data_IF_298175939556
#
_entry.id   IF_298175939556
#
_cell.length_a   1.000
_cell.length_b   1.000
_cell.length_c   1.000
_cell.angle_alpha   90.00
_cell.angle_beta   90.00
_cell.angle_gamma   90.00
#
_symmetry.space_group_name_H-M   'P 1'
#
loop_
_entity.id
_entity.type
_entity.pdbx_description
1 polymer ?
#
# COMPACT_ATOMS: atom_id res chain seq x y z
N UNK A 1 9.18 -26.38 -19.62
CA UNK A 1 9.32 -24.93 -19.53
C UNK A 1 9.28 -24.78 -18.11
N UNK A 2 10.17 -24.48 -17.18
CA UNK A 2 9.90 -24.13 -15.92
C UNK A 2 8.50 -22.30 -16.44
N UNK A 3 7.37 -22.20 -15.45
CA UNK A 3 7.00 -21.33 -15.81
C UNK A 3 7.74 -19.76 -15.68
N UNK A 4 7.21 -19.31 -16.30
CA UNK A 4 7.75 -17.72 -16.09
C UNK A 4 7.18 -17.61 -14.76
N UNK A 5 8.09 -16.99 -13.56
CA UNK A 5 7.74 -16.61 -12.37
C UNK A 5 8.01 -15.61 -12.05
N UNK A 6 7.26 -14.70 -11.67
CA UNK A 6 7.79 -12.76 -10.92
C UNK A 6 7.24 -12.80 -10.07
N UNK A 7 8.31 -13.45 -8.96
CA UNK A 7 8.30 -13.14 -7.50
C UNK A 7 7.99 -11.52 -7.27
N UNK A 8 7.46 -11.13 -6.07
CA UNK A 8 7.00 -9.72 -5.50
C UNK A 8 7.45 -10.13 -4.14
N UNK A 9 8.35 -9.21 -3.31
CA UNK A 9 8.85 -9.22 -2.00
C UNK A 9 8.74 -7.94 -1.71
N UNK A 10 8.18 -7.44 -0.17
CA UNK A 10 8.30 -6.19 0.66
C UNK A 10 9.91 -6.49 1.12
N UNK A 11 10.09 -5.31 0.51
CA UNK A 11 11.92 -4.60 0.99
C UNK A 11 12.23 -4.78 2.84
N UNK A 12 11.60 -3.96 3.28
CA UNK A 12 11.83 -3.92 4.42
C UNK A 12 11.75 -5.18 5.61
N UNK A 13 10.58 -5.56 5.49
CA UNK A 13 10.71 -6.93 5.94
C UNK A 13 11.11 -8.42 5.42
N UNK A 14 11.26 -8.04 3.75
CA UNK A 14 11.57 -9.60 3.11
C UNK A 14 10.21 -10.29 2.87
N UNK A 15 9.17 -9.83 3.50
CA UNK A 15 8.14 -10.58 3.37
C UNK A 15 7.85 -11.11 1.72
N UNK A 16 7.71 -12.26 1.56
CA UNK A 16 7.48 -12.75 0.08
C UNK A 16 5.67 -12.50 -0.32
N UNK A 17 4.91 -11.58 -1.00
CA UNK A 17 3.97 -11.14 -1.16
C UNK A 17 3.31 -12.95 -1.36
N UNK A 18 4.12 -12.88 -3.10
CA UNK A 18 3.98 -14.12 -3.51
C UNK A 18 4.43 -14.17 -5.12
N UNK A 19 3.88 -14.54 -6.39
CA UNK A 19 4.35 -13.85 -7.73
C UNK A 19 3.49 -13.85 -8.60
N UNK A 20 3.78 -13.34 -9.93
CA UNK A 20 2.94 -13.34 -11.32
C UNK A 20 3.76 -14.66 -12.01
N UNK A 21 2.60 -15.60 -12.46
CA UNK A 21 2.89 -16.80 -13.19
C UNK A 21 2.18 -17.00 -14.36
N UNK A 22 2.46 -16.73 -15.56
CA UNK A 22 1.56 -16.98 -17.13
C UNK A 22 0.49 -15.54 -17.00
N UNK A 23 1.16 -14.79 -16.14
CA UNK A 23 -0.05 -13.18 -16.13
C UNK A 23 -1.18 -13.77 -15.29
N UNK A 24 -1.07 -14.35 -14.03
CA UNK A 24 -1.83 -14.71 -13.09
C UNK A 24 -1.29 -14.68 -11.81
N UNK A 25 -1.77 -14.06 -10.41
CA UNK A 25 -1.79 -13.61 -9.42
C UNK A 25 -1.60 -15.07 -8.36
N UNK A 26 -0.46 -15.00 -8.02
CA UNK A 26 0.17 -16.34 -7.30
C UNK A 26 0.32 -15.93 -5.88
N UNK A 27 -0.26 -16.79 -4.90
CA UNK A 27 0.24 -16.86 -3.84
C UNK A 27 1.31 -17.09 -3.19
N UNK A 28 1.99 -16.10 -1.87
CA UNK A 28 3.28 -16.49 -1.12
C UNK A 28 3.80 -18.31 -1.02
N UNK A 29 2.46 -18.80 -0.91
CA UNK A 29 3.09 -20.42 -0.60
C UNK A 29 3.29 -21.01 -1.44
N UNK A 30 2.86 -20.92 -2.81
CA UNK A 30 2.61 -21.18 -4.31
C UNK A 30 3.78 -20.89 -5.01
N UNK A 31 4.00 -19.35 -5.01
CA UNK A 31 5.32 -19.05 -4.79
C UNK A 31 6.79 -19.71 -4.39
N UNK A 32 6.79 -19.56 -3.38
CA UNK A 32 7.71 -20.46 -2.39
C UNK A 32 8.33 -21.83 -2.99
N UNK A 33 7.17 -22.70 -3.31
CA UNK A 33 7.41 -23.52 -3.83
C UNK A 33 8.49 -23.93 -4.89
N UNK A 34 7.56 -23.09 -5.73
CA UNK A 34 8.54 -22.43 -7.15
C UNK A 34 9.67 -22.18 -7.31
N UNK A 35 10.04 -21.20 -6.51
CA UNK A 35 11.54 -20.39 -6.03
C UNK A 35 12.61 -21.51 -5.39
N UNK A 36 13.39 -22.09 -6.25
CA UNK A 36 14.52 -22.86 -6.03
C UNK A 36 15.99 -22.51 -5.53
N UNK A 37 15.63 -20.96 -5.51
CA UNK A 37 17.14 -20.94 -5.53
C UNK A 37 17.49 -19.27 -5.63
N UNK A 38 18.16 -18.54 -5.92
CA UNK A 38 18.65 -16.86 -5.33
C UNK A 38 18.49 -16.55 -6.75
N UNK A 39 17.00 -15.75 -6.53
CA UNK A 39 16.21 -14.78 -7.68
C UNK A 39 17.34 -13.46 -7.30
N UNK A 40 17.33 -12.38 -8.59
CA UNK A 40 17.52 -11.18 -8.79
C UNK A 40 16.37 -10.38 -8.98
N UNK A 41 16.45 -9.57 -8.29
CA UNK A 41 15.67 -8.40 -8.23
C UNK A 41 15.65 -6.79 -8.27
N UNK A 42 14.63 -6.38 -9.21
CA UNK A 42 14.96 -5.45 -9.01
C UNK A 42 14.11 -4.34 -8.09
N UNK A 43 14.89 -3.38 -7.25
CA UNK A 43 14.49 -2.77 -5.86
C UNK A 43 13.63 -1.28 -6.55
N UNK A 44 12.39 -1.11 -5.82
CA UNK A 44 11.80 0.23 -6.43
C UNK A 44 11.19 1.26 -4.71
N UNK A 45 11.46 2.40 -4.68
CA UNK A 45 11.43 3.55 -4.13
C UNK A 45 9.67 4.07 -4.21
N UNK A 46 9.62 4.80 -3.26
CA UNK A 46 8.16 5.53 -3.83
C UNK A 46 8.17 6.12 -5.19
N UNK A 47 9.13 6.58 -6.17
CA UNK A 47 8.96 7.23 -7.07
C UNK A 47 10.14 6.94 -8.05
N UNK A 48 11.13 5.89 -7.84
CA UNK A 48 12.36 5.98 -8.57
C UNK A 48 12.45 3.84 -8.26
N UNK A 49 13.51 3.47 -9.56
CA UNK A 49 14.06 2.27 -9.12
C UNK A 49 15.01 2.50 -8.48
N UNK A 50 15.90 1.70 -7.26
CA UNK A 50 16.96 1.93 -6.61
C UNK A 50 18.16 1.09 -7.05
N UNK A 51 17.80 0.12 -7.99
CA UNK A 51 18.78 -0.83 -8.37
C UNK A 51 18.54 -2.18 -8.04
N UNK A 52 19.88 -2.97 -8.17
CA UNK A 52 19.31 -4.56 -7.94
C UNK A 52 19.68 -4.98 -6.65
N UNK A 53 18.74 -6.54 -6.20
CA UNK A 53 19.38 -6.84 -4.84
C UNK A 53 19.36 -8.20 -5.54
N UNK A 54 19.73 -9.09 -4.60
CA UNK A 54 19.61 -10.93 -4.31
C UNK A 54 18.37 -11.10 -3.60
N UNK A 55 17.85 -12.03 -4.04
CA UNK A 55 17.06 -13.04 -2.92
C UNK A 55 17.36 -14.15 -2.64
N UNK A 56 17.29 -14.79 -1.51
CA UNK A 56 17.51 -16.07 -1.46
C UNK A 56 16.37 -16.81 -1.55
N UNK A 57 16.42 -18.43 -0.83
CA UNK A 57 15.19 -18.85 -0.93
C UNK A 57 14.12 -18.73 0.50
N UNK A 58 12.69 -18.40 -0.46
CA UNK A 58 11.82 -18.10 0.66
C UNK A 58 11.84 -18.84 2.19
N UNK A 59 11.89 -18.58 3.48
CA UNK A 59 11.78 -19.22 4.40
C UNK A 59 10.89 -18.78 5.52
N UNK A 60 10.08 -19.44 6.76
CA UNK A 60 9.49 -18.40 7.36
C UNK A 60 10.34 -17.19 7.80
N UNK A 61 9.35 -16.23 8.21
CA UNK A 61 9.88 -14.86 8.44
C UNK A 61 10.27 -15.33 10.28
N UNK A 62 11.04 -14.34 10.69
CA UNK A 62 11.62 -14.62 12.48
C UNK A 62 10.54 -14.40 13.10
N UNK A 63 9.91 -14.62 14.54
CA UNK A 63 9.64 -13.71 15.71
C UNK A 63 7.78 -14.67 15.73
N UNK A 64 7.22 -13.35 16.02
CA UNK A 64 5.32 -13.67 16.28
C UNK A 64 4.86 -14.05 14.47
N UNK A 65 5.53 -14.23 13.35
CA UNK A 65 5.10 -13.87 11.84
C UNK A 65 5.62 -15.18 11.26
N UNK A 66 6.12 -16.30 11.67
CA UNK A 66 6.80 -17.71 11.67
C UNK A 66 5.45 -18.26 10.15
N UNK A 67 4.25 -17.93 10.80
CA UNK A 67 3.61 -18.30 9.39
C UNK A 67 3.76 -17.30 8.28
N UNK A 68 4.29 -16.42 8.21
CA UNK A 68 4.70 -15.73 6.91
C UNK A 68 6.08 -15.77 6.45
N UNK A 69 6.22 -15.66 4.92
CA UNK A 69 7.38 -16.01 4.47
C UNK A 69 8.02 -15.28 3.85
N UNK A 70 9.21 -15.12 4.12
CA UNK A 70 10.26 -14.23 3.89
C UNK A 70 11.25 -14.41 2.68
N UNK A 71 12.03 -13.27 1.88
CA UNK A 71 13.33 -13.50 1.44
C UNK A 71 14.42 -12.27 1.94
N UNK A 72 15.69 -13.09 1.72
CA UNK A 72 16.58 -11.91 2.60
C UNK A 72 17.48 -11.14 1.50
N UNK A 73 16.95 -9.72 1.52
CA UNK A 73 17.59 -9.39 0.11
C UNK A 73 18.35 -8.83 0.36
N UNK A 74 20.01 -8.48 -0.64
CA UNK A 74 21.20 -7.89 -0.75
C UNK A 74 21.58 -7.56 -1.81
N UNK A 75 22.33 -6.42 -1.52
CA UNK A 75 22.26 -5.29 -0.66
C UNK A 75 21.24 -4.86 -0.09
N UNK A 76 20.84 -4.45 1.47
CA UNK A 76 19.71 -3.96 2.06
C UNK A 76 19.83 -2.62 1.30
N UNK A 77 18.37 -1.83 1.00
CA UNK A 77 18.02 -0.72 0.55
C UNK A 77 17.39 0.05 1.27
N UNK A 78 17.28 1.36 1.80
CA UNK A 78 16.75 1.65 3.19
C UNK A 78 15.74 2.61 2.46
N UNK A 79 15.51 3.02 1.19
CA UNK A 79 14.70 4.09 0.68
C UNK A 79 13.79 3.15 -0.09
N UNK A 80 14.36 1.22 -0.84
CA UNK A 80 13.06 0.46 -1.02
C UNK A 80 12.18 0.00 0.18
N UNK A 81 10.91 -0.18 -0.90
CA UNK A 81 9.89 -0.84 -0.41
C UNK A 81 9.03 -1.74 -1.09
N UNK A 82 9.27 -2.50 -2.63
CA UNK A 82 8.97 -3.61 -3.57
C UNK A 82 10.25 -3.71 -4.22
N UNK A 83 10.45 -5.10 -4.42
CA UNK A 83 11.56 -5.75 -4.96
C UNK A 83 10.43 -6.89 -5.99
N UNK A 84 10.44 -6.70 -7.14
CA UNK A 84 10.28 -7.72 -8.48
C UNK A 84 11.19 -8.33 -9.26
N UNK A 85 11.16 -9.28 -9.57
CA UNK A 85 11.91 -10.49 -10.47
C UNK A 85 11.34 -10.71 -11.45
N UNK A 86 11.22 -9.57 -12.33
CA UNK A 86 10.72 -9.54 -13.91
C UNK A 86 11.58 -8.62 -14.83
N UNK A 87 11.11 -9.47 -16.29
CA UNK A 87 11.78 -8.70 -17.33
C UNK A 87 11.21 -7.67 -17.74
N UNK A 88 10.40 -7.01 -17.44
CA UNK A 88 9.79 -5.56 -17.82
C UNK A 88 10.41 -4.69 -16.84
N UNK A 89 10.12 -3.37 -16.83
CA UNK A 89 10.42 -2.13 -16.25
C UNK A 89 8.91 -2.10 -15.58
N UNK A 90 8.64 -2.31 -14.40
CA UNK A 90 8.15 -2.00 -13.29
C UNK A 90 7.24 -0.82 -12.53
N UNK A 91 8.06 0.29 -13.22
CA UNK A 91 7.91 1.77 -13.31
C UNK A 91 8.01 2.81 -14.89
N UNK A 92 7.10 1.93 -15.71
CA UNK A 92 6.96 2.57 -17.26
C UNK A 92 6.84 4.07 -16.91
N UNK A 93 6.21 4.38 -16.01
CA UNK A 93 5.76 5.57 -15.48
C UNK A 93 6.16 6.26 -14.55
N UNK A 94 6.79 7.45 -14.08
CA UNK A 94 7.04 8.43 -12.66
C UNK A 94 6.06 8.91 -12.29
N UNK A 95 5.99 8.70 -10.93
CA UNK A 95 5.24 9.55 -9.97
C UNK A 95 5.67 10.58 -9.42
N UNK A 96 5.21 11.53 -9.73
CA UNK A 96 4.93 13.08 -8.93
C UNK A 96 4.72 12.98 -7.52
N UNK A 97 5.54 13.68 -6.57
CA UNK A 97 5.37 14.21 -4.91
C UNK A 97 4.83 15.45 -5.24
N UNK A 98 3.60 15.91 -5.12
CA UNK A 98 2.99 16.98 -4.79
C UNK A 98 2.69 17.83 -3.71
N UNK A 99 2.42 19.09 -3.32
CA UNK A 99 2.14 20.08 -2.06
C UNK A 99 1.26 19.25 -1.50
N UNK A 100 0.89 18.88 -0.03
CA UNK A 100 -0.27 18.16 0.74
C UNK A 100 -0.98 19.29 0.95
N UNK A 101 -0.67 20.71 0.93
CA UNK A 101 -1.52 21.74 1.25
C UNK A 101 -2.15 21.61 -0.03
N UNK A 102 -2.34 21.72 -0.86
CA UNK A 102 -3.10 22.24 -1.83
C UNK A 102 -4.54 21.79 -1.50
N UNK A 103 -5.33 23.23 -2.09
CA UNK A 103 -6.40 23.69 -1.97
C UNK A 103 -7.70 22.52 -1.94
N UNK A 104 -7.24 22.11 -3.64
CA UNK A 104 -7.64 21.38 -4.19
C UNK A 104 -8.44 19.75 -3.55
N UNK A 105 -7.34 19.55 -3.55
CA UNK A 105 -7.27 18.30 -2.62
C UNK A 105 -7.49 18.20 -1.18
N UNK A 106 -7.21 19.47 -0.32
CA UNK A 106 -7.71 19.20 0.89
C UNK A 106 -9.41 19.43 0.58
N UNK A 107 -9.94 20.65 -0.01
CA UNK A 107 -11.62 20.70 -0.26
C UNK A 107 -12.02 18.81 -0.49
N UNK A 108 -11.27 18.25 -1.44
CA UNK A 108 -11.91 16.94 -1.78
C UNK A 108 -12.10 15.97 -0.81
N UNK A 109 -10.61 16.15 0.12
CA UNK A 109 -10.72 15.33 1.14
C UNK A 109 -11.99 15.62 2.29
N UNK A 110 -11.63 16.72 2.30
CA UNK A 110 -13.11 17.45 3.49
C UNK A 110 -14.58 17.23 2.91
N UNK A 111 -14.77 17.23 1.52
CA UNK A 111 -16.05 16.92 0.97
C UNK A 111 -16.34 15.49 1.23
N UNK A 112 -14.94 14.28 0.59
CA UNK A 112 -15.52 13.11 1.08
C UNK A 112 -15.32 12.38 2.21
N UNK A 113 -14.77 13.28 3.59
CA UNK A 113 -14.88 13.12 4.99
C UNK A 113 -16.43 13.00 5.36
N UNK A 114 -17.06 13.88 5.08
CA UNK A 114 -18.41 14.54 5.21
C UNK A 114 -19.82 13.48 4.71
N UNK A 115 -19.27 12.41 3.59
CA UNK A 115 -20.24 11.37 3.44
C UNK A 115 -19.77 10.28 4.39
N UNK A 116 -18.33 10.17 5.12
CA UNK A 116 -18.38 9.68 6.21
C UNK A 116 -18.73 10.25 7.93
N UNK A 117 -19.63 10.81 7.52
CA UNK A 117 -19.76 11.40 8.84
C UNK A 117 -19.47 12.46 9.91
N UNK A 118 -17.93 12.96 9.28
CA UNK A 118 -17.11 13.79 9.52
C UNK A 118 -17.72 14.69 9.30
N UNK A 119 -18.04 15.71 10.03
CA UNK A 119 -18.78 17.05 9.05
C UNK A 119 -17.93 18.14 9.78
N UNK A 120 -17.16 18.61 10.73
CA UNK A 120 -15.87 19.22 10.58
C UNK A 120 -14.13 18.88 10.80
N UNK A 121 -14.17 18.38 9.44
CA UNK A 121 -12.95 17.23 9.51
C UNK A 121 -11.85 18.17 9.45
N UNK A 122 -10.76 18.14 10.26
CA UNK A 122 -9.34 18.75 10.24
C UNK A 122 -8.61 17.90 9.50
N UNK A 123 -8.19 18.39 8.29
CA UNK A 123 -8.24 17.74 7.09
C UNK A 123 -6.58 17.94 6.52
N UNK A 124 -5.96 16.69 7.23
CA UNK A 124 -4.48 16.33 7.21
C UNK A 124 -4.22 15.40 6.30
N UNK A 125 -3.70 15.95 5.15
CA UNK A 125 -3.13 15.14 3.64
C UNK A 125 -1.57 14.56 3.66
N UNK A 126 -0.86 13.28 4.11
CA UNK A 126 0.47 12.83 4.39
C UNK A 126 0.92 13.33 2.80
N UNK A 127 0.82 13.05 2.07
CA UNK A 127 1.32 12.39 0.60
C UNK A 127 0.21 12.89 -0.82
N UNK A 128 0.29 13.51 -1.81
CA UNK A 128 -0.37 12.91 -2.97
C UNK A 128 0.57 12.75 -3.85
N UNK A 129 0.41 11.89 -4.75
CA UNK A 129 1.31 11.20 -5.78
C UNK A 129 0.35 11.27 -7.15
N UNK A 130 1.02 12.14 -7.94
CA UNK A 130 0.74 12.17 -9.54
C UNK A 130 1.31 11.09 -10.44
N UNK A 131 0.29 10.13 -11.02
CA UNK A 131 0.75 8.95 -12.05
C UNK A 131 -0.37 8.89 -12.85
N UNK A 132 0.04 8.80 -14.09
CA UNK A 132 -0.68 8.04 -15.43
C UNK A 132 -0.43 6.57 -14.85
N UNK A 133 -1.73 5.89 -14.22
CA UNK A 133 -1.85 4.63 -13.83
C UNK A 133 -1.91 3.49 -14.86
N UNK A 134 -2.67 3.86 -15.79
CA UNK A 134 -3.37 3.10 -16.98
C UNK A 134 -3.06 3.24 -18.31
N UNK A 135 -2.04 4.21 -18.08
CA UNK A 135 -0.84 4.67 -19.53
C UNK A 135 -2.01 5.25 -20.77
N UNK A 136 -2.95 6.13 -19.99
CA UNK A 136 -4.05 6.77 -21.08
C UNK A 136 -3.26 8.29 -21.17
N UNK A 137 -2.56 8.61 -20.73
CA UNK A 137 -1.75 9.99 -20.50
C UNK A 137 -2.37 11.30 -19.66
N UNK A 138 -3.44 10.61 -18.85
CA UNK A 138 -3.78 11.00 -17.62
C UNK A 138 -3.16 10.89 -16.68
N UNK A 139 -2.89 11.76 -15.87
CA UNK A 139 -2.83 11.36 -14.35
C UNK A 139 -3.62 11.10 -13.22
N UNK A 140 -3.58 9.96 -12.62
CA UNK A 140 -4.57 10.12 -11.45
C UNK A 140 -3.46 10.54 -9.99
N UNK A 141 -4.48 10.71 -9.43
CA UNK A 141 -3.94 11.93 -8.31
C UNK A 141 -4.59 10.37 -6.79
N UNK A 142 -3.39 9.99 -6.46
CA UNK A 142 -3.38 9.19 -5.44
C UNK A 142 -3.08 10.24 -3.83
N UNK A 143 -3.87 9.84 -3.23
CA UNK A 143 -4.32 11.31 -1.71
C UNK A 143 -4.43 9.77 -0.45
N UNK A 144 -2.82 9.87 0.16
CA UNK A 144 -2.93 9.80 1.83
C UNK A 144 -3.03 10.92 2.58
N UNK A 145 -4.15 10.23 3.54
CA UNK A 145 -4.70 11.17 4.68
C UNK A 145 -4.61 10.48 5.79
N UNK A 146 -4.33 11.47 7.21
CA UNK A 146 -4.18 10.52 8.38
C UNK A 146 -4.43 11.67 9.35
N UNK A 147 -5.08 11.80 10.26
CA UNK A 147 -5.20 12.82 11.43
C UNK A 147 -5.59 12.64 12.75
N UNK A 148 -4.43 11.23 13.10
CA UNK A 148 -5.16 10.78 14.06
C UNK A 148 -3.36 10.44 14.91
N UNK A 149 -2.19 10.70 13.97
CA UNK A 149 -1.00 10.93 14.94
C UNK A 149 -0.53 11.35 16.38
N UNK A 150 -0.04 10.71 16.93
CA UNK A 150 0.53 11.41 18.82
C UNK A 150 1.96 12.21 18.07
N UNK A 151 2.45 13.13 18.99
CA UNK A 151 3.50 14.11 19.15
C UNK A 151 4.77 13.08 18.80
N UNK A 152 4.65 12.16 18.53
CA UNK A 152 6.10 10.89 18.30
C UNK A 152 5.33 10.18 17.33
N UNK A 153 4.18 10.95 16.69
CA UNK A 153 3.93 10.18 15.01
C UNK A 153 3.00 8.51 15.09
N UNK A 154 3.23 8.14 16.29
CA UNK A 154 2.75 6.82 16.83
C UNK A 154 1.24 7.09 16.33
N UNK A 155 1.14 5.95 15.84
CA UNK A 155 -0.72 5.21 16.12
C UNK A 155 -1.04 5.34 17.23
N UNK A 156 -2.49 5.75 17.48
CA UNK A 156 -2.82 5.59 19.24
C UNK A 156 -3.21 4.44 18.99
N UNK A 157 -3.54 3.68 20.26
CA UNK A 157 -3.64 2.29 20.71
C UNK A 157 -5.49 2.35 20.63
N UNK A 158 -6.22 3.49 20.22
CA UNK A 158 -7.63 3.66 20.09
C UNK A 158 -7.85 5.27 19.56
N UNK A 159 -8.86 4.69 18.72
CA UNK A 159 -9.53 5.47 17.83
C UNK A 159 -9.82 7.42 18.66
N UNK A 160 -9.41 8.40 17.75
CA UNK A 160 -9.76 9.62 18.15
C UNK A 160 -11.33 9.66 17.69
N UNK A 161 -12.31 10.43 18.18
CA UNK A 161 -13.12 11.06 17.39
C UNK A 161 -12.78 12.35 16.39
N UNK A 162 -13.76 11.99 15.14
CA UNK A 162 -13.44 12.86 14.29
C UNK A 162 -12.26 12.28 13.56
N UNK A 163 -12.28 11.06 13.62
CA UNK A 163 -10.54 10.87 13.07
C UNK A 163 -10.71 9.61 11.63
N UNK A 164 -9.69 9.69 11.10
CA UNK A 164 -8.84 9.31 9.47
C UNK A 164 -8.44 8.76 9.47
N UNK A 165 -8.07 7.86 8.98
CA UNK A 165 -6.67 7.10 7.72
C UNK A 165 -7.39 6.71 6.83
N UNK A 166 -6.90 7.31 5.53
CA UNK A 166 -7.27 6.78 3.82
C UNK A 166 -6.42 6.87 3.00
N UNK A 167 -6.43 6.02 2.09
CA UNK A 167 -5.64 6.39 0.46
C UNK A 167 -7.10 6.59 -0.42
N UNK A 168 -7.04 7.88 -0.94
CA UNK A 168 -8.57 7.95 -2.09
C UNK A 168 -7.44 8.23 -3.32
N UNK A 169 -8.41 7.40 -4.40
CA UNK A 169 -7.81 7.63 -6.09
C UNK A 169 -8.72 8.81 -6.61
N UNK A 170 -7.86 10.06 -7.39
CA UNK A 170 -8.71 10.43 -7.81
C UNK A 170 -8.24 10.41 -9.10
N UNK A 171 -9.49 10.50 -10.35
CA UNK A 171 -9.51 10.16 -11.71
C UNK A 171 -10.34 10.90 -12.97
N UNK A 172 -10.16 11.37 -14.06
CA UNK A 172 -11.38 11.65 -14.72
C UNK A 172 -12.11 10.39 -15.21
N UNK A 173 -13.28 10.72 -15.29
CA UNK A 173 -13.83 9.52 -16.06
C UNK A 173 -15.01 9.99 -16.44
N UNK A 174 -15.38 9.81 -18.11
CA UNK A 174 -16.17 10.65 -18.85
C UNK A 174 -15.87 12.15 -19.06
N UNK A 175 -15.09 12.56 -18.73
CA UNK A 175 -14.62 14.15 -18.43
C UNK A 175 -15.03 14.64 -16.86
N UNK A 176 -15.10 13.76 -15.91
CA UNK A 176 -15.55 14.04 -14.73
C UNK A 176 -14.54 13.56 -13.74
N UNK A 177 -14.44 14.40 -12.76
CA UNK A 177 -13.23 14.08 -11.79
C UNK A 177 -14.64 13.06 -10.62
N UNK A 178 -13.97 11.89 -10.63
CA UNK A 178 -13.92 11.20 -9.53
C UNK A 178 -12.96 10.79 -8.36
N UNK A 179 -13.54 10.19 -6.77
CA UNK A 179 -13.38 10.01 -5.87
C UNK A 179 -13.27 8.53 -5.53
N UNK A 180 -12.63 7.46 -5.27
CA UNK A 180 -12.71 6.50 -4.90
C UNK A 180 -12.07 5.91 -3.53
N UNK A 181 -12.51 5.71 -2.60
CA UNK A 181 -11.87 4.68 -1.45
C UNK A 181 -10.55 3.66 -2.04
N UNK A 182 -9.87 4.08 -2.00
CA UNK A 182 -8.93 2.30 -2.08
C UNK A 182 -8.76 1.40 -0.80
N UNK A 183 -8.59 2.24 0.50
CA UNK A 183 -8.49 1.79 1.18
C UNK A 183 -8.78 2.41 2.32
N UNK A 184 -9.13 2.39 3.98
CA UNK A 184 -9.21 3.29 4.69
C UNK A 184 -10.19 3.33 6.41
N UNK A 185 -9.96 4.14 7.30
CA UNK A 185 -10.56 3.74 8.31
C UNK A 185 -11.43 4.94 8.74
N UNK A 186 -12.66 4.99 8.93
CA UNK A 186 -13.41 6.48 9.75
C UNK A 186 -13.72 5.95 11.06
N UNK A 187 -13.42 7.25 11.87
CA UNK A 187 -13.98 7.01 13.13
C UNK A 187 -14.76 8.69 13.67
N UNK A 188 -16.09 8.54 13.31
CA UNK A 188 -16.64 9.96 13.47
C UNK A 188 -17.18 10.15 14.83
N UNK A 189 -16.70 9.41 15.45
CA UNK A 189 -17.62 9.25 17.50
C UNK A 189 -16.06 8.73 17.83
N UNK A 190 -15.41 9.26 19.01
CA UNK A 190 -14.38 8.75 20.02
C UNK A 190 -15.24 6.95 20.58
N UNK A 191 -14.02 6.43 20.43
CA UNK A 191 -14.58 4.94 20.77
C UNK A 191 -15.62 5.20 22.32
N UNK A 192 -16.31 4.22 22.53
CA UNK A 192 -17.00 4.43 23.65
C UNK A 192 -16.52 3.61 24.75
N UNK A 193 -16.33 4.76 26.16
CA UNK A 193 -15.76 4.10 27.38
C UNK A 193 -16.36 2.94 28.13
N UNK A 194 -17.60 2.50 27.36
CA UNK A 194 -18.33 1.00 28.46
C UNK A 194 -17.85 0.23 27.10
N UNK A 195 -16.88 0.05 25.98
CA UNK A 195 -16.34 -1.00 25.08
C UNK A 195 -14.88 -1.01 25.83
N UNK A 196 -14.42 0.04 26.42
CA UNK A 196 -12.87 -0.02 27.01
C UNK A 196 -12.87 -1.08 28.35
N UNK A 197 -14.43 -0.72 28.87
CA UNK A 197 -14.75 -1.61 30.18
C UNK A 197 -15.05 -2.63 30.03
N UNK A 198 -14.88 -3.37 28.95
CA UNK A 198 -15.50 -5.07 28.61
C UNK A 198 -14.38 -5.37 27.72
N UNK A 199 -13.32 -4.58 27.93
CA UNK A 199 -11.99 -4.75 27.03
C UNK A 199 -12.01 -5.11 25.80
N UNK A 200 -12.78 -4.64 25.04
CA UNK A 200 -12.76 -4.50 23.61
C UNK A 200 -11.53 -3.71 22.97
N UNK A 201 -11.37 -3.66 21.93
CA UNK A 201 -10.05 -3.27 21.57
C UNK A 201 -10.95 -2.33 19.70
N UNK A 202 -9.80 -1.03 19.55
CA UNK A 202 -10.44 -0.30 18.60
C UNK A 202 -8.80 0.20 17.91
N UNK A 203 -8.20 -0.62 17.67
CA UNK A 203 -6.58 0.21 17.28
C UNK A 203 -6.57 0.64 15.86
N UNK A 204 -6.77 1.99 15.67
CA UNK A 204 -6.36 2.46 13.68
C UNK A 204 -5.57 2.13 13.52
N UNK A 205 -5.62 1.87 12.44
CA UNK A 205 -4.85 1.33 10.92
C UNK A 205 -4.29 2.96 10.54
N UNK A 206 -3.03 3.48 10.03
CA UNK A 206 -2.82 4.00 9.56
C UNK A 206 -2.26 3.49 8.11
N UNK A 207 -3.21 4.09 6.43
CA UNK A 207 -2.59 4.18 5.81
C UNK A 207 -1.82 4.92 4.87
N UNK A 208 -0.95 4.53 3.60
CA UNK A 208 0.02 5.69 3.09
C UNK A 208 0.39 4.02 1.71
N UNK A 209 0.26 5.10 0.66
CA UNK A 209 0.29 5.18 -0.63
C UNK A 209 2.25 4.83 -0.38
N UNK A 210 2.47 3.54 -0.63
CA UNK A 210 3.97 3.55 -0.61
C UNK A 210 5.09 3.43 -1.76
N UNK A 211 4.35 2.73 -2.92
CA UNK A 211 4.19 2.46 -4.35
C UNK A 211 3.32 2.28 -5.44
N UNK A 212 3.89 2.92 -6.93
CA UNK A 212 3.24 2.65 -7.84
C UNK A 212 3.76 2.11 -8.58
N UNK A 213 3.27 0.21 -8.91
CA UNK A 213 4.19 -0.34 -9.84
C UNK A 213 3.65 -1.25 -11.10
N UNK A 214 3.89 -1.26 -12.37
CA UNK A 214 3.13 -2.32 -13.21
C UNK A 214 3.84 -3.75 -12.84
N UNK A 215 3.37 -4.59 -11.78
CA UNK A 215 3.79 -5.40 -11.18
C UNK A 215 3.42 -7.06 -11.99
N UNK A 216 2.30 -6.95 -13.07
CA UNK A 216 2.19 -8.07 -13.67
C UNK A 216 2.64 -7.87 -15.37
N UNK A 217 2.99 -6.86 -15.89
CA UNK A 217 3.74 -6.83 -16.75
C UNK A 217 1.82 -6.12 -18.14
N UNK A 218 1.06 -5.82 -17.39
CA UNK A 218 -0.09 -5.51 -18.39
C UNK A 218 0.56 -4.02 -18.85
N UNK A 219 1.27 -3.02 -18.51
CA UNK A 219 1.53 -2.19 -18.89
C UNK A 219 0.45 -0.94 -17.72
N UNK A 220 -0.59 -1.62 -16.92
CA UNK A 220 -1.21 -0.57 -16.17
C UNK A 220 -0.19 -0.96 -14.16
N UNK A 221 -0.06 0.18 -13.54
CA UNK A 221 0.50 0.63 -12.61
C UNK A 221 -0.76 -0.40 -11.55
N UNK A 222 -0.24 -1.47 -10.33
CA UNK A 222 -1.00 -1.65 -8.98
C UNK A 222 -0.35 -0.88 -8.03
N UNK A 223 -1.18 0.05 -7.15
CA UNK A 223 -0.80 0.84 -6.15
C UNK A 223 -0.46 -0.49 -5.19
N UNK A 224 0.40 0.46 -4.23
CA UNK A 224 0.86 -0.58 -3.27
C UNK A 224 0.41 0.54 -1.62
N UNK A 225 -0.18 0.09 -1.08
CA UNK A 225 -0.99 0.70 0.39
C UNK A 225 -0.02 -0.23 1.49
N UNK A 226 0.88 0.75 2.28
CA UNK A 226 0.97 0.04 3.46
C UNK A 226 0.17 0.73 4.91
N UNK A 227 -0.06 -0.42 5.51
CA UNK A 227 -0.74 0.17 6.63
C UNK A 227 -0.18 -0.31 7.84
N UNK A 228 -0.34 0.55 9.25
CA UNK A 228 0.18 0.02 10.10
C UNK A 228 -0.48 0.58 11.70
N UNK A 229 -1.06 -0.39 13.01
CA UNK A 229 -1.49 -0.03 13.63
C UNK A 229 -0.38 0.09 14.84
N UNK A 230 -0.76 0.15 16.40
CA UNK A 230 0.00 0.05 17.38
C UNK A 230 0.61 -1.41 17.82
N UNK A 231 0.43 -2.55 17.15
CA UNK A 231 0.85 -4.03 17.45
C UNK A 231 1.01 -4.66 15.86
N UNK A 232 1.10 -4.17 14.86
CA UNK A 232 1.53 -4.66 13.71
C UNK A 232 1.63 -3.79 12.74
N UNK A 233 1.35 -4.34 10.86
CA UNK A 233 1.43 -3.85 9.82
C UNK A 233 1.02 -5.12 8.78
N UNK A 234 0.99 -4.40 7.88
CA UNK A 234 0.50 -5.45 6.53
C UNK A 234 0.68 -4.43 5.20
N UNK A 235 0.99 -4.77 4.27
CA UNK A 235 1.31 -4.04 2.76
C UNK A 235 0.21 -5.04 1.83
N UNK A 236 -0.68 -3.89 1.13
CA UNK A 236 -1.17 -4.63 0.36
C UNK A 236 -1.45 -4.21 -1.42
N UNK A 237 -1.52 -4.87 -2.12
CA UNK A 237 -1.16 -4.62 -3.35
C UNK A 237 -2.75 -4.34 -4.04
N UNK A 238 -3.14 -3.08 -4.72
CA UNK A 238 -4.41 -3.15 -4.96
C UNK A 238 -4.05 -2.78 -6.81
N UNK A 239 -5.52 -3.04 -7.30
CA UNK A 239 -5.85 -3.19 -8.75
C UNK A 239 -6.86 -2.02 -9.03
N UNK A 240 -6.67 -0.87 -9.43
CA UNK A 240 -8.30 0.04 -9.75
C UNK A 240 -8.70 0.57 -10.77
N UNK A 241 -9.34 -0.14 -11.23
CA UNK A 241 -10.24 0.72 -12.86
C UNK A 241 -11.42 1.77 -12.08
N UNK A 242 -11.74 2.15 -13.66
CA UNK A 242 -12.77 3.36 -12.99
C UNK A 242 -13.85 2.95 -12.50
N UNK A 243 -14.40 1.46 -12.03
CA UNK A 243 -15.23 1.34 -11.22
C UNK A 243 -15.11 1.01 -9.76
N UNK A 244 -13.68 0.11 -9.78
CA UNK A 244 -13.51 -0.33 -7.98
C UNK A 244 -12.38 -0.48 -8.24
N UNK A 245 -11.65 -0.64 -6.55
CA UNK A 245 -10.37 -0.71 -6.64
C UNK A 245 -10.41 -2.02 -5.88
N UNK A 246 -9.77 -3.21 -6.12
CA UNK A 246 -9.35 -4.45 -5.29
C UNK A 246 -7.98 -5.00 -5.23
N UNK A 247 -8.09 -5.38 -3.91
CA UNK A 247 -7.12 -6.08 -3.28
C UNK A 247 -6.77 -7.07 -4.32
N UNK A 248 -5.15 -7.49 -4.16
CA UNK A 248 -4.70 -8.48 -4.88
C UNK A 248 -3.93 -9.67 -4.16
N UNK A 249 -2.96 -9.32 -3.50
CA UNK A 249 -2.11 -9.50 -2.60
C UNK A 249 -2.25 -9.18 -1.17
N UNK A 250 -1.47 -9.35 -0.22
CA UNK A 250 -1.49 -8.58 0.78
C UNK A 250 -0.28 -9.65 2.18
N UNK A 251 0.32 -9.08 2.73
CA UNK A 251 1.28 -9.92 3.34
C UNK A 251 1.54 -8.81 4.76
N UNK A 252 1.61 -9.40 6.25
CA UNK A 252 1.73 -8.76 7.30
C UNK A 252 1.63 -9.26 8.22
N UNK A 253 2.23 -8.48 9.52
CA UNK A 253 2.65 -9.26 10.82
C UNK A 253 1.73 -8.64 12.41
N UNK A 254 1.02 -9.36 13.14
CA UNK A 254 0.66 -8.36 14.24
C UNK A 254 0.57 -8.89 15.54
N UNK A 255 1.07 -8.63 16.65
CA UNK A 255 0.33 -9.16 17.72
C UNK A 255 -1.06 -9.17 18.38
#
# INVERSE_FOLDING_TARGET
PAADLHPIVEVQSGYLFGAISDGKWMKAEEAAKALQGETTYQVYGLTQALGDAKGDKPKPADGPCEETLAVSLSPETEKGVIAIAAPWNALPRKPQVTDPTQKTYVDAVREFLRTKEIDQPKVKIDNILRVDLDGDGEDEVLISATNYFRKDDSVPMRSPAASYSMVLLRRVVAGKVETQLIEGEFYPKAYPKAAQEEGRFDAPNAYKVIATLDLDGDGKMEIVVGSNYYEGEAITIYRCDPKKCEALLSVGCGA
#
